data_IF_340149275321
#
_entry.id   IF_340149275321
#
_cell.length_a   1.000
_cell.length_b   1.000
_cell.length_c   1.000
_cell.angle_alpha   90.00
_cell.angle_beta   90.00
_cell.angle_gamma   90.00
#
_symmetry.space_group_name_H-M   'P 1'
#
loop_
_entity.id
_entity.type
_entity.pdbx_description
1 polymer ?
#
# COMPACT_ATOMS: atom_id res chain seq x y z
N UNK A 1 0.31 19.59 4.57
CA UNK A 1 1.59 19.58 3.77
C UNK A 1 1.96 18.31 3.00
N UNK A 2 2.84 17.13 3.65
CA UNK A 2 3.44 16.10 2.99
C UNK A 2 1.94 15.14 2.06
N UNK A 3 0.93 15.51 2.10
CA UNK A 3 0.29 14.60 1.70
C UNK A 3 -0.31 15.79 0.18
N UNK A 4 -0.38 16.65 0.41
CA UNK A 4 -0.40 17.64 -1.00
C UNK A 4 0.79 17.68 -1.66
N UNK A 5 1.88 17.73 -1.01
CA UNK A 5 3.08 17.26 -2.23
C UNK A 5 2.84 15.59 -2.62
N UNK A 6 2.31 14.42 -1.92
CA UNK A 6 2.19 13.56 -2.53
C UNK A 6 1.19 13.87 -3.91
N UNK A 7 0.30 13.98 -3.32
CA UNK A 7 -0.76 14.32 -4.47
C UNK A 7 -0.07 15.07 -6.08
N UNK A 8 0.73 16.29 -5.99
CA UNK A 8 1.25 16.93 -7.15
C UNK A 8 2.30 15.91 -7.60
N UNK A 9 2.86 15.23 -6.96
CA UNK A 9 4.24 14.16 -7.27
C UNK A 9 3.08 13.18 -7.83
N UNK A 10 2.05 12.47 -7.70
CA UNK A 10 1.22 11.40 -8.50
C UNK A 10 0.48 11.94 -9.36
N UNK A 11 0.07 12.73 -9.84
CA UNK A 11 -0.37 13.56 -10.99
C UNK A 11 0.34 13.71 -11.94
N UNK A 12 1.85 14.72 -11.51
CA UNK A 12 2.65 14.57 -12.25
C UNK A 12 3.46 13.33 -12.94
N UNK A 13 3.65 12.44 -12.15
CA UNK A 13 4.10 10.57 -12.57
C UNK A 13 2.79 10.68 -13.71
N UNK A 14 1.76 9.95 -13.18
CA UNK A 14 0.51 9.89 -14.37
C UNK A 14 0.57 10.40 -15.29
N UNK A 15 0.54 11.86 -15.12
CA UNK A 15 1.03 12.82 -16.70
C UNK A 15 2.29 12.25 -17.41
N UNK A 16 3.27 12.05 -16.53
CA UNK A 16 4.50 11.41 -17.74
C UNK A 16 4.04 10.43 -18.22
N UNK A 17 3.95 9.29 -17.53
CA UNK A 17 3.40 7.46 -18.11
C UNK A 17 2.44 7.68 -19.06
N UNK A 18 1.57 9.02 -19.23
CA UNK A 18 0.42 9.12 -20.39
C UNK A 18 1.10 9.65 -21.79
N UNK A 19 2.24 10.45 -21.07
CA UNK A 19 3.11 11.05 -22.83
C UNK A 19 3.75 9.96 -23.13
N UNK A 20 4.38 8.62 -22.55
CA UNK A 20 4.73 7.67 -22.98
C UNK A 20 4.02 6.87 -23.30
N UNK A 21 2.48 6.51 -23.54
CA UNK A 21 2.28 6.03 -23.53
C UNK A 21 1.66 4.72 -22.87
N UNK A 22 2.26 4.85 -21.62
CA UNK A 22 2.32 3.76 -20.37
C UNK A 22 1.36 4.16 -19.26
N UNK A 23 0.92 3.31 -18.69
CA UNK A 23 -0.20 3.66 -17.50
C UNK A 23 0.50 3.39 -15.96
N UNK A 24 0.08 4.31 -14.94
CA UNK A 24 0.55 4.60 -13.90
C UNK A 24 -0.49 3.11 -13.43
N UNK A 25 -0.53 2.72 -12.45
CA UNK A 25 -0.87 1.67 -11.36
C UNK A 25 -0.17 1.90 -9.93
N UNK A 26 -1.26 2.25 -8.78
CA UNK A 26 -0.69 2.04 -7.46
C UNK A 26 -0.86 0.70 -6.85
N UNK A 27 0.46 0.66 -6.17
CA UNK A 27 0.22 -0.29 -5.12
C UNK A 27 0.48 -0.17 -3.83
N UNK A 28 -0.45 0.22 -2.83
CA UNK A 28 -0.05 0.44 -1.50
C UNK A 28 0.19 -0.84 -0.86
N UNK A 29 1.14 -0.74 -0.02
CA UNK A 29 2.30 -1.63 1.08
C UNK A 29 1.99 -0.97 2.35
N UNK A 30 0.96 -1.72 2.57
CA UNK A 30 1.01 -1.45 4.24
C UNK A 30 2.24 -2.05 5.27
N UNK A 31 2.45 -0.87 6.09
CA UNK A 31 3.57 -1.07 7.46
C UNK A 31 2.60 -2.58 7.92
N UNK A 32 3.91 -2.99 8.45
CA UNK A 32 4.04 -4.18 9.43
C UNK A 32 2.61 -3.87 10.87
N UNK A 33 2.74 -3.04 11.12
CA UNK A 33 1.45 -1.91 12.40
C UNK A 33 0.28 -1.60 11.69
N UNK A 34 0.21 -1.75 10.67
CA UNK A 34 -1.34 -1.62 9.78
C UNK A 34 -1.69 -3.31 9.40
N UNK A 35 -0.95 -4.53 9.99
CA UNK A 35 -1.57 -5.72 8.96
C UNK A 35 -1.52 -6.47 10.38
N UNK A 36 -0.40 -7.13 11.08
CA UNK A 36 -0.20 -7.33 12.17
C UNK A 36 -0.22 -7.00 13.78
N UNK A 37 -0.31 -7.81 15.19
CA UNK A 37 -0.37 -7.36 16.07
C UNK A 37 0.85 -6.56 16.47
N UNK A 38 1.04 -5.64 17.14
CA UNK A 38 1.81 -4.97 17.80
C UNK A 38 3.03 -5.69 18.31
N UNK A 39 2.87 -6.28 19.24
CA UNK A 39 3.16 -7.16 19.84
C UNK A 39 4.12 -8.33 18.73
N UNK A 40 3.96 -8.36 17.57
CA UNK A 40 5.10 -9.46 16.94
C UNK A 40 6.13 -8.58 16.01
N UNK A 41 6.49 -7.41 17.02
CA UNK A 41 6.77 -6.39 15.91
C UNK A 41 8.22 -5.96 16.67
N UNK A 42 8.88 -6.23 16.59
CA UNK A 42 10.50 -5.94 17.71
C UNK A 42 11.08 -4.57 17.75
N UNK A 43 10.77 -4.01 16.37
CA UNK A 43 11.55 -2.85 16.27
C UNK A 43 10.50 -1.22 16.98
N UNK A 44 9.12 -1.31 17.07
CA UNK A 44 8.24 -0.59 17.59
C UNK A 44 8.89 0.01 18.92
N UNK A 45 8.67 1.59 18.67
CA UNK A 45 9.26 2.69 20.01
C UNK A 45 8.23 2.17 21.12
N UNK A 46 9.64 1.62 22.26
CA UNK A 46 9.42 1.41 23.73
C UNK A 46 8.30 2.70 24.00
N UNK A 47 7.20 2.37 24.82
CA UNK A 47 6.34 3.38 25.41
C UNK A 47 5.56 4.21 24.31
N UNK A 48 5.18 3.54 22.95
CA UNK A 48 4.56 4.73 22.26
C UNK A 48 3.51 3.47 21.96
N UNK A 49 2.18 3.55 22.14
CA UNK A 49 1.11 2.62 22.09
C UNK A 49 0.88 3.05 20.63
N UNK A 50 0.67 1.83 19.43
CA UNK A 50 0.33 1.94 18.33
C UNK A 50 -1.03 2.19 18.20
N UNK A 51 -2.24 1.74 19.04
CA UNK A 51 -3.08 1.81 19.23
C UNK A 51 -3.94 3.57 19.86
N UNK A 52 -2.49 4.33 20.14
CA UNK A 52 -2.82 5.84 20.20
C UNK A 52 -2.79 6.96 18.82
N UNK A 53 -4.24 6.56 18.30
CA UNK A 53 -4.61 7.21 17.09
C UNK A 53 -4.38 9.19 17.03
N UNK A 54 -4.37 9.21 18.44
CA UNK A 54 -3.58 10.85 18.25
C UNK A 54 -2.59 10.74 17.93
N UNK A 55 -1.70 9.95 18.21
CA UNK A 55 -0.42 10.19 17.70
C UNK A 55 -0.01 9.09 16.32
N UNK A 56 -0.73 8.41 16.36
CA UNK A 56 -0.60 7.49 15.06
C UNK A 56 -1.99 7.14 14.38
N UNK A 57 -2.58 8.17 13.54
CA UNK A 57 -3.49 7.54 12.14
C UNK A 57 -2.70 6.82 11.03
N UNK A 58 -2.39 5.56 11.10
CA UNK A 58 -2.02 4.76 10.59
C UNK A 58 -3.02 4.33 9.18
N UNK A 59 -4.21 4.55 9.09
CA UNK A 59 -5.18 4.15 8.25
C UNK A 59 -4.74 5.54 7.12
N UNK A 60 -4.87 7.02 7.98
CA UNK A 60 -5.01 8.52 6.98
C UNK A 60 -4.12 8.07 5.97
N UNK A 61 -2.74 7.49 5.94
CA UNK A 61 -2.41 7.59 4.16
C UNK A 61 -2.94 6.42 3.22
N UNK A 62 -3.58 5.25 3.52
CA UNK A 62 -4.28 4.99 3.14
C UNK A 62 -4.79 5.62 2.32
N UNK A 63 -6.86 5.66 2.93
CA UNK A 63 -7.63 6.36 2.91
C UNK A 63 -7.34 7.64 1.78
N UNK A 64 -6.62 8.64 2.20
CA UNK A 64 -5.96 9.61 1.64
C UNK A 64 -5.87 8.93 -0.05
N UNK A 65 -4.87 8.28 -0.14
CA UNK A 65 -4.22 7.19 -1.97
C UNK A 65 -5.62 7.28 -2.03
N UNK A 66 -6.05 5.91 -1.34
CA UNK A 66 -7.57 5.24 -2.60
C UNK A 66 -8.35 6.32 -2.81
N UNK A 67 -8.64 7.77 -2.19
CA UNK A 67 -9.43 8.43 -2.16
C UNK A 67 -9.17 9.49 -3.80
N UNK A 68 -7.43 9.50 -3.75
CA UNK A 68 -6.83 10.26 -4.89
C UNK A 68 -6.94 9.30 -6.03
N UNK A 69 -6.45 7.76 -6.05
CA UNK A 69 -6.91 7.20 -7.09
C UNK A 69 -7.85 7.06 -7.66
N UNK A 70 -9.11 6.69 -7.06
CA UNK A 70 -10.16 6.79 -7.41
C UNK A 70 -11.28 8.11 -7.79
N UNK A 71 -10.70 9.16 -7.63
CA UNK A 71 -10.72 10.64 -8.26
C UNK A 71 -9.99 10.85 -9.70
N UNK A 72 -9.13 9.67 -9.90
CA UNK A 72 -8.06 10.07 -11.00
C UNK A 72 -8.18 9.18 -11.87
N UNK A 73 -9.26 8.28 -11.73
CA UNK A 73 -9.34 6.97 -12.26
C UNK A 73 -8.66 5.95 -12.56
N UNK A 74 -7.44 5.81 -11.36
CA UNK A 74 -5.78 5.07 -11.55
C UNK A 74 -6.23 3.71 -10.84
N UNK A 75 -5.87 2.99 -11.55
CA UNK A 75 -5.82 1.52 -10.90
C UNK A 75 -5.04 1.69 -9.50
N UNK A 76 -5.53 0.78 -8.23
CA UNK A 76 -5.22 1.25 -7.16
C UNK A 76 -5.15 -0.57 -6.49
N UNK A 77 -4.49 -1.04 -6.16
CA UNK A 77 -3.94 -2.27 -5.39
C UNK A 77 -3.56 -1.93 -3.99
N UNK A 78 -4.65 -2.11 -2.94
CA UNK A 78 -4.21 -2.06 -1.69
C UNK A 78 -3.79 -3.78 -0.98
N UNK A 79 -2.99 -3.57 -0.70
CA UNK A 79 -2.34 -5.00 -0.30
C UNK A 79 -2.35 -5.57 1.27
N UNK A 80 -3.26 -4.41 2.34
CA UNK A 80 -3.69 -4.32 3.05
C UNK A 80 -4.48 -6.01 3.78
N UNK A 81 -5.63 -6.18 3.02
CA UNK A 81 -6.32 -7.44 3.09
C UNK A 81 -5.57 -8.18 2.70
N UNK A 82 -4.92 -8.92 1.73
CA UNK A 82 -4.78 -10.29 1.23
C UNK A 82 -2.90 -10.21 2.58
N UNK A 83 -2.43 -9.32 2.85
CA UNK A 83 -1.36 -9.34 4.08
C UNK A 83 -1.85 -9.51 5.33
N UNK A 84 -3.16 -9.29 5.66
CA UNK A 84 -3.78 -9.19 7.11
C UNK A 84 -4.58 -10.93 7.24
N UNK A 85 -4.50 -11.02 6.35
CA UNK A 85 -4.99 -12.44 5.63
C UNK A 85 -4.32 -13.50 5.74
N UNK A 86 -2.51 -13.40 6.15
CA UNK A 86 -1.44 -14.41 5.59
C UNK A 86 -1.69 -15.65 6.96
N UNK A 87 -1.87 -16.69 6.83
CA UNK A 87 -1.97 -17.62 7.56
C UNK A 87 -0.71 -17.43 8.52
N UNK A 88 0.56 -17.38 7.79
CA UNK A 88 1.73 -16.66 8.61
C UNK A 88 2.32 -15.31 8.38
N UNK A 89 3.16 -14.74 9.27
CA UNK A 89 3.50 -13.46 9.56
C UNK A 89 4.00 -13.10 8.11
N UNK A 90 3.80 -12.02 7.30
CA UNK A 90 4.19 -11.51 5.86
C UNK A 90 5.40 -10.85 6.15
N UNK A 91 5.65 -10.08 7.28
CA UNK A 91 6.87 -9.20 7.67
C UNK A 91 8.29 -10.51 8.61
N UNK A 92 9.04 -9.60 8.50
CA UNK A 92 10.06 -10.09 9.63
C UNK A 92 9.86 -9.38 10.92
N UNK A 93 9.80 -9.90 12.02
CA UNK A 93 9.97 -8.80 13.30
C UNK A 93 10.55 -8.39 14.19
N UNK A 94 11.43 -8.43 13.27
CA UNK A 94 12.97 -7.50 13.43
C UNK A 94 13.38 -6.39 12.49
N UNK A 95 12.54 -6.31 11.31
CA UNK A 95 12.91 -5.27 10.31
C UNK A 95 11.23 -4.91 9.58
N UNK A 96 11.33 -3.55 8.70
CA UNK A 96 10.24 -3.10 8.52
C UNK A 96 9.57 -3.50 7.19
N UNK A 97 10.40 -4.54 6.96
CA UNK A 97 10.61 -5.25 5.57
C UNK A 97 9.26 -6.74 5.50
N UNK A 98 8.82 -6.33 4.52
CA UNK A 98 7.88 -7.91 4.12
C UNK A 98 9.07 -8.85 4.30
N UNK A 99 8.73 -10.60 4.35
CA UNK A 99 9.56 -11.90 4.22
C UNK A 99 9.33 -12.06 3.04
N UNK A 100 10.16 -13.49 2.26
CA UNK A 100 9.41 -13.97 1.49
C UNK A 100 8.04 -14.55 1.45
N UNK A 101 7.26 -15.12 2.89
CA UNK A 101 5.56 -15.26 2.29
C UNK A 101 4.79 -13.94 2.01
N UNK A 102 5.23 -12.70 2.30
CA UNK A 102 4.96 -11.44 2.22
C UNK A 102 4.96 -10.63 0.67
N UNK A 103 6.25 -10.99 0.08
CA UNK A 103 6.75 -11.08 -0.98
C UNK A 103 5.37 -11.71 -2.16
N UNK A 104 5.45 -13.16 -1.72
CA UNK A 104 4.52 -14.21 -2.26
C UNK A 104 3.42 -13.38 -2.26
N UNK A 105 2.45 -13.43 -1.47
CA UNK A 105 1.21 -12.91 -1.40
C UNK A 105 1.31 -11.88 -2.22
N UNK A 106 2.05 -10.89 -2.18
CA UNK A 106 2.13 -9.26 -2.66
C UNK A 106 2.39 -9.85 -4.45
N UNK A 107 2.92 -10.45 -4.36
CA UNK A 107 2.97 -10.98 -6.17
C UNK A 107 2.11 -11.48 -6.75
N UNK A 108 1.26 -12.73 -6.06
CA UNK A 108 -0.08 -13.07 -6.16
C UNK A 108 -1.13 -12.07 -6.48
N UNK A 109 -1.12 -11.37 -5.31
CA UNK A 109 -2.00 -10.33 -5.46
C UNK A 109 -2.48 -9.30 -6.63
N UNK A 110 -1.09 -9.38 -7.25
CA UNK A 110 -0.56 -8.02 -8.13
C UNK A 110 -0.63 -9.05 -9.75
N UNK A 111 -0.27 -9.88 -9.69
CA UNK A 111 -0.76 -10.50 -11.18
C UNK A 111 -2.39 -10.70 -11.10
N UNK A 112 -2.88 -11.28 -9.68
CA UNK A 112 -4.24 -11.23 -10.04
C UNK A 112 -5.08 -9.91 -10.38
N UNK A 113 -4.76 -8.70 -9.57
CA UNK A 113 -5.16 -7.40 -9.90
C UNK A 113 -4.84 -7.12 -11.66
N UNK A 114 -3.74 -7.41 -12.23
CA UNK A 114 -3.45 -6.78 -13.72
C UNK A 114 -4.04 -7.69 -14.77
N UNK A 115 -4.42 -9.23 -14.49
CA UNK A 115 -5.46 -10.11 -15.16
C UNK A 115 -6.87 -9.63 -14.79
N UNK A 116 -7.34 -8.94 -13.85
CA UNK A 116 -8.64 -8.17 -13.62
C UNK A 116 -8.62 -6.84 -14.38
N UNK A 117 -7.75 -6.17 -14.70
CA UNK A 117 -7.74 -5.10 -14.92
C UNK A 117 -7.05 -5.08 -16.06
N UNK A 118 -7.03 -5.85 -17.09
CA UNK A 118 -6.18 -5.96 -18.30
C UNK A 118 -6.97 -5.22 -19.24
N UNK A 119 -8.22 -5.52 -19.36
CA UNK A 119 -9.44 -5.32 -20.42
C UNK A 119 -9.38 -3.32 -20.12
N UNK A 120 -9.02 -2.62 -19.03
CA UNK A 120 -8.88 -1.33 -18.74
C UNK A 120 -7.78 -0.90 -19.66
N UNK A 121 -6.77 -1.81 -20.14
CA UNK A 121 -5.58 -1.18 -20.93
C UNK A 121 -5.40 -0.98 -22.34
N UNK A 122 -6.52 -1.38 -22.37
CA UNK A 122 -6.98 -1.70 -24.49
C UNK A 122 -7.98 -0.56 -24.89
N UNK A 123 -8.42 0.36 -24.20
CA UNK A 123 -9.16 1.68 -23.97
C UNK A 123 -8.30 2.80 -24.35
#
# INVERSE_FOLDING_TARGET
EALHVTDSLMISIDSLCRSYQSRLLVMYVPSAVEVRNPNEIDYLPAGISPADTTAFDTDRGRKHLAALTAQRELPFLDLCIPLNRATSPPYFSASWHWNPTGHKIAAVSFVKFLLENLHLATK
#
